data_IF_864629487736
#
_entry.id   IF_864629487736
#
_cell.length_a   1.000
_cell.length_b   1.000
_cell.length_c   1.000
_cell.angle_alpha   90.00
_cell.angle_beta   90.00
_cell.angle_gamma   90.00
#
_symmetry.space_group_name_H-M   'P 1'
#
loop_
_entity.id
_entity.type
_entity.pdbx_description
1 polymer ?
#
# COMPACT_ATOMS: atom_id res chain seq x y z
N UNK A 1 2.89 0.77 -14.83
CA UNK A 1 2.68 0.89 -13.34
C UNK A 1 3.01 2.32 -13.09
N UNK A 2 2.24 2.61 -12.49
CA UNK A 2 2.42 4.04 -11.18
C UNK A 2 2.87 3.45 -10.16
N UNK A 3 4.43 2.74 -9.79
CA UNK A 3 5.07 1.97 -9.64
C UNK A 3 6.08 3.08 -8.31
N UNK A 4 6.39 3.27 -7.23
CA UNK A 4 6.83 3.59 -6.40
C UNK A 4 6.95 5.30 -6.34
N UNK A 5 5.84 5.93 -6.97
CA UNK A 5 4.91 7.23 -7.30
C UNK A 5 6.69 7.77 -7.90
N UNK A 6 6.11 8.84 -8.79
CA UNK A 6 7.29 9.77 -9.18
C UNK A 6 7.66 11.07 -8.53
N UNK A 7 7.75 11.03 -6.99
CA UNK A 7 7.90 12.18 -6.83
C UNK A 7 6.77 13.52 -7.11
N UNK A 8 7.37 14.57 -6.83
CA UNK A 8 6.70 15.62 -7.57
C UNK A 8 7.59 16.08 -8.91
N UNK A 9 7.81 15.06 -9.73
CA UNK A 9 8.63 15.20 -11.02
C UNK A 9 7.69 16.03 -11.57
N UNK A 10 7.55 17.19 -12.67
CA UNK A 10 6.75 17.94 -12.93
C UNK A 10 6.38 17.06 -14.37
N UNK A 11 4.83 17.51 -15.16
CA UNK A 11 4.38 16.36 -16.21
C UNK A 11 3.98 14.92 -15.84
N UNK A 12 4.32 14.21 -14.75
CA UNK A 12 4.08 13.50 -14.49
C UNK A 12 3.15 13.44 -13.49
N UNK A 13 1.95 12.32 -13.10
CA UNK A 13 0.97 11.85 -12.25
C UNK A 13 1.72 12.71 -11.08
N UNK A 14 1.25 13.43 -10.00
CA UNK A 14 1.03 13.61 -8.79
C UNK A 14 0.98 12.24 -8.02
N UNK A 15 1.62 12.10 -7.13
CA UNK A 15 1.63 10.88 -5.82
C UNK A 15 0.37 10.57 -5.66
N UNK A 16 -0.54 11.38 -5.66
CA UNK A 16 -2.16 11.21 -5.21
C UNK A 16 -3.00 10.82 -5.77
N UNK A 17 -2.85 11.02 -7.67
CA UNK A 17 -3.42 10.47 -8.58
C UNK A 17 -2.70 9.01 -8.99
N UNK A 18 -1.59 8.89 -8.76
CA UNK A 18 -1.01 7.47 -8.65
C UNK A 18 -1.78 6.89 -7.94
N UNK A 19 -1.79 7.09 -6.25
CA UNK A 19 -2.40 6.00 -5.28
C UNK A 19 -4.12 6.05 -5.65
N UNK A 20 -4.07 6.67 -6.20
CA UNK A 20 -5.94 6.97 -6.99
C UNK A 20 -6.18 5.87 -7.54
N UNK A 21 -5.39 6.39 -8.56
CA UNK A 21 -4.97 4.49 -9.74
C UNK A 21 -5.26 3.29 -9.41
N UNK A 22 -4.41 3.64 -8.31
CA UNK A 22 -4.11 1.64 -7.56
C UNK A 22 -5.49 1.18 -6.67
N UNK A 23 -5.97 2.58 -6.07
CA UNK A 23 -7.26 2.55 -4.98
C UNK A 23 -8.73 1.82 -6.13
N UNK A 24 -8.76 2.33 -7.34
CA UNK A 24 -9.83 2.46 -8.45
C UNK A 24 -9.17 0.99 -8.74
N UNK A 25 -8.09 0.16 -9.02
CA UNK A 25 -7.94 -1.12 -9.66
C UNK A 25 -8.04 -1.96 -8.91
N UNK A 26 -7.66 -2.04 -7.32
CA UNK A 26 -7.92 -2.90 -6.56
C UNK A 26 -9.39 -2.88 -6.30
N UNK A 27 -10.17 -1.47 -6.28
CA UNK A 27 -11.58 -1.79 -6.54
C UNK A 27 -12.56 -2.50 -7.49
N UNK A 28 -11.71 -2.47 -8.81
CA UNK A 28 -12.32 -3.04 -9.71
C UNK A 28 -11.93 -4.75 -9.61
N UNK A 29 -10.65 -5.33 -9.55
CA UNK A 29 -10.60 -6.57 -9.17
C UNK A 29 -11.17 -6.88 -8.17
N UNK A 30 -11.65 -6.63 -7.13
CA UNK A 30 -12.43 -7.17 -6.09
C UNK A 30 -13.57 -6.88 -6.39
N UNK A 31 -14.38 -6.05 -7.14
CA UNK A 31 -15.53 -6.47 -7.69
C UNK A 31 -15.73 -7.34 -8.74
N UNK A 32 -14.47 -7.36 -9.50
CA UNK A 32 -14.51 -8.60 -10.46
C UNK A 32 -14.79 -9.76 -9.70
N UNK A 33 -13.94 -10.02 -9.00
CA UNK A 33 -13.72 -11.20 -8.21
C UNK A 33 -15.20 -11.68 -7.51
N UNK A 34 -15.58 -10.49 -6.88
CA UNK A 34 -16.96 -10.69 -5.70
C UNK A 34 -18.43 -11.04 -6.96
N UNK A 35 -17.88 -10.88 -7.89
CA UNK A 35 -18.95 -11.08 -8.65
C UNK A 35 -19.28 -12.68 -9.38
N UNK A 36 -17.86 -12.97 -9.35
CA UNK A 36 -17.80 -14.53 -9.96
C UNK A 36 -18.51 -15.59 -9.37
N UNK A 37 -18.46 -16.58 -9.86
CA UNK A 37 -19.10 -17.96 -9.35
C UNK A 37 -17.65 -18.37 -7.84
N UNK A 38 -17.07 -17.85 -8.23
CA UNK A 38 -15.60 -18.16 -7.09
C UNK A 38 -15.63 -17.30 -5.80
N UNK A 39 -16.64 -16.15 -5.73
CA UNK A 39 -16.51 -15.46 -4.47
C UNK A 39 -16.76 -15.86 -3.26
N UNK A 40 -17.52 -16.83 -2.55
CA UNK A 40 -17.64 -17.93 -1.72
C UNK A 40 -16.57 -18.70 -1.52
N UNK A 41 -15.20 -18.89 -2.28
CA UNK A 41 -14.05 -19.66 -2.01
C UNK A 41 -13.09 -18.90 -2.48
N UNK A 42 -13.36 -17.41 -2.28
CA UNK A 42 -11.82 -16.38 -2.69
C UNK A 42 -11.53 -15.75 -0.98
N UNK A 43 -10.25 -15.42 -1.16
CA UNK A 43 -9.49 -14.66 -0.26
C UNK A 43 -9.15 -13.72 -0.87
N UNK A 44 -8.70 -13.01 -0.70
CA UNK A 44 -8.01 -11.61 -1.55
C UNK A 44 -7.24 -10.78 -0.35
N UNK A 45 -5.91 -11.00 -0.19
CA UNK A 45 -5.02 -9.97 0.21
C UNK A 45 -4.04 -9.06 -0.32
N UNK A 46 -3.94 -8.50 0.26
CA UNK A 46 -3.32 -7.18 -0.29
C UNK A 46 -2.30 -6.28 0.80
N UNK A 47 -1.10 -6.27 0.05
CA UNK A 47 -0.07 -6.02 0.80
C UNK A 47 1.21 -5.15 -0.19
N UNK A 48 1.68 -3.97 0.51
CA UNK A 48 2.59 -3.24 -0.33
C UNK A 48 4.00 -4.20 -0.49
N UNK A 49 5.24 -4.21 -1.40
CA UNK A 49 6.20 -4.78 -1.36
C UNK A 49 7.21 -4.67 0.27
N UNK A 50 7.04 -3.03 0.02
CA UNK A 50 7.49 -2.45 1.57
C UNK A 50 7.21 -0.89 1.50
N UNK A 51 7.51 -0.15 2.83
CA UNK A 51 6.58 0.62 3.19
C UNK A 51 7.66 2.10 2.52
N UNK A 52 8.55 2.11 1.80
CA UNK A 52 9.60 2.94 1.47
C UNK A 52 9.78 3.76 2.74
N UNK A 53 10.09 3.31 3.96
CA UNK A 53 10.40 4.01 5.23
C UNK A 53 9.71 5.21 5.66
N UNK A 54 8.28 4.88 5.49
CA UNK A 54 7.46 5.87 5.59
C UNK A 54 6.96 6.06 7.23
N UNK A 55 6.38 7.78 7.32
CA UNK A 55 6.17 8.12 8.40
C UNK A 55 5.46 7.56 9.54
N UNK A 56 5.74 6.41 10.32
CA UNK A 56 5.29 5.47 11.25
C UNK A 56 5.76 6.02 12.75
N UNK A 57 4.85 5.95 13.22
CA UNK A 57 4.84 5.86 14.71
C UNK A 57 5.44 5.04 15.07
N UNK A 58 5.16 3.89 15.08
CA UNK A 58 5.57 2.00 15.51
C UNK A 58 6.96 1.81 15.38
N UNK A 59 7.12 2.11 13.29
CA UNK A 59 8.20 1.37 12.79
C UNK A 59 8.01 1.86 11.71
N UNK A 60 9.09 2.46 11.09
CA UNK A 60 8.93 2.82 9.20
C UNK A 60 9.10 1.66 8.53
N UNK A 61 9.14 0.67 8.29
CA UNK A 61 8.66 -0.66 7.76
C UNK A 61 7.31 -0.70 7.91
N UNK A 62 6.11 -0.19 8.91
CA UNK A 62 4.83 -1.07 8.64
C UNK A 62 3.73 -0.31 7.72
N UNK A 63 3.74 -1.27 7.15
CA UNK A 63 2.75 -1.41 5.60
C UNK A 63 1.41 -1.53 5.78
N UNK A 64 0.25 -0.92 4.85
CA UNK A 64 -0.91 -0.77 5.42
C UNK A 64 -1.33 -2.78 4.27
N UNK A 65 -2.44 -3.33 5.12
CA UNK A 65 -2.83 -4.50 4.78
C UNK A 65 -4.05 -5.01 4.98
N UNK A 66 -4.36 -5.24 4.08
CA UNK A 66 -6.26 -5.65 4.00
C UNK A 66 -6.46 -7.11 3.31
N UNK A 67 -7.77 -7.61 4.18
CA UNK A 67 -7.86 -9.31 3.83
C UNK A 67 -9.75 -8.80 2.97
N UNK A 68 -9.42 -8.78 1.91
CA UNK A 68 -11.08 -9.18 1.56
C UNK A 68 -11.63 -10.99 1.50
N UNK A 69 -12.79 -11.32 1.68
CA UNK A 69 -12.80 -12.89 1.73
C UNK A 69 -14.52 -12.44 2.29
N UNK A 70 -15.42 -13.63 1.92
CA UNK A 70 -16.73 -13.72 2.17
C UNK A 70 -16.71 -14.24 3.90
N UNK A 71 -15.07 -14.98 4.28
CA UNK A 71 -15.46 -15.29 5.69
C UNK A 71 -14.54 -14.17 6.52
N UNK A 72 -14.59 -13.11 6.21
CA UNK A 72 -13.26 -11.87 7.03
C UNK A 72 -14.67 -11.35 8.02
N UNK A 73 -14.16 -11.01 9.42
CA UNK A 73 -14.82 -9.98 9.94
C UNK A 73 -15.31 -9.19 9.66
N UNK A 74 -16.19 -8.63 9.21
CA UNK A 74 -16.86 -7.34 8.49
C UNK A 74 -16.12 -6.00 9.45
N UNK A 75 -15.95 -5.47 8.92
CA UNK A 75 -15.61 -4.06 9.41
C UNK A 75 -14.45 -3.99 10.31
N UNK A 76 -13.89 -5.17 10.38
CA UNK A 76 -12.57 -5.15 11.54
C UNK A 76 -11.48 -4.54 11.55
N UNK A 77 -10.78 -4.29 12.52
CA UNK A 77 -9.97 -3.61 12.29
C UNK A 77 -8.81 -3.98 12.97
N UNK A 78 -7.57 -5.41 12.90
CA UNK A 78 -6.99 -6.06 13.44
C UNK A 78 -5.71 -5.18 14.01
N UNK A 79 -5.44 -5.61 15.37
CA UNK A 79 -4.48 -5.17 16.09
C UNK A 79 -3.11 -6.02 16.00
N UNK A 80 -3.57 -7.38 15.62
CA UNK A 80 -2.62 -7.66 16.35
C UNK A 80 -1.19 -7.58 15.01
N UNK A 81 0.05 -8.01 15.73
CA UNK A 81 0.65 -7.60 14.82
C UNK A 81 1.11 -8.97 13.73
N UNK A 82 1.23 -8.63 12.38
CA UNK A 82 1.47 -9.72 11.58
C UNK A 82 2.69 -9.07 10.19
N UNK A 83 2.95 -10.02 9.94
CA UNK A 83 4.76 -10.10 8.86
C UNK A 83 4.35 -10.59 7.44
N UNK A 84 5.26 -10.13 6.46
CA UNK A 84 5.11 -11.02 5.57
C UNK A 84 4.56 -12.75 5.31
N UNK A 85 5.90 -13.59 6.48
CA UNK A 85 5.49 -14.73 6.74
C UNK A 85 4.23 -14.63 7.24
N UNK A 86 3.72 -13.43 8.03
CA UNK A 86 2.33 -14.38 8.13
C UNK A 86 1.39 -14.55 7.18
N UNK A 87 1.41 -13.38 5.87
CA UNK A 87 0.35 -14.02 5.08
C UNK A 87 0.78 -15.19 4.28
N UNK A 88 1.85 -15.05 3.85
CA UNK A 88 1.86 -16.71 3.09
C UNK A 88 1.48 -17.20 4.28
N UNK A 89 1.97 -18.20 5.16
CA UNK A 89 1.34 -18.97 6.04
C UNK A 89 -0.32 -18.76 6.27
N UNK A 90 -1.00 -17.98 6.24
CA UNK A 90 -2.32 -18.14 6.09
C UNK A 90 -3.07 -18.60 4.68
N UNK A 91 -2.17 -18.10 3.35
CA UNK A 91 -2.89 -18.40 2.30
C UNK A 91 -2.48 -19.74 1.70
N UNK A 92 -1.04 -20.96 3.05
CA UNK A 92 -0.86 -22.23 2.37
C UNK A 92 -1.78 -22.88 3.61
N UNK A 93 -2.24 -22.37 4.62
CA UNK A 93 -3.44 -22.72 5.24
C UNK A 93 -4.86 -22.85 4.74
N UNK A 94 -5.21 -22.15 4.07
CA UNK A 94 -6.41 -21.53 3.36
C UNK A 94 -6.07 -22.78 1.96
N UNK A 95 -5.28 -23.06 1.37
CA UNK A 95 -5.20 -23.74 0.37
C UNK A 95 -4.84 -25.71 0.45
N UNK A 96 -4.21 -25.78 2.05
CA UNK A 96 -4.34 -27.05 2.57
C UNK A 96 -2.71 -27.41 2.11
N UNK A 97 -2.10 -26.17 1.96
CA UNK A 97 -0.48 -26.66 1.87
C UNK A 97 0.47 -26.44 3.03
N UNK A 98 1.98 -27.65 2.93
CA UNK A 98 2.38 -27.21 3.92
C UNK A 98 3.53 -26.33 4.36
N UNK A 99 4.11 -25.72 5.31
CA UNK A 99 5.19 -24.55 5.37
C UNK A 99 6.05 -24.87 4.43
N UNK A 100 6.69 -23.52 3.69
CA UNK A 100 8.12 -24.03 2.34
C UNK A 100 9.00 -24.09 3.49
N UNK A 101 9.30 -23.30 4.56
CA UNK A 101 10.35 -22.90 4.99
C UNK A 101 10.27 -22.92 6.81
N UNK A 102 11.36 -22.19 7.47
CA UNK A 102 10.61 -22.46 8.67
C UNK A 102 10.43 -20.66 9.19
N UNK A 103 10.76 -19.86 8.23
CA UNK A 103 9.53 -18.92 8.27
C UNK A 103 8.54 -18.90 8.45
N UNK A 104 7.85 -19.21 7.22
CA UNK A 104 6.63 -19.77 7.12
C UNK A 104 5.84 -20.31 8.12
N UNK A 105 6.37 -21.58 8.45
CA UNK A 105 6.74 -22.28 9.73
C UNK A 105 6.29 -22.29 10.85
N UNK A 106 6.75 -20.97 11.06
CA UNK A 106 6.40 -20.50 12.87
C UNK A 106 5.90 -19.17 12.20
N UNK A 107 5.46 -18.87 11.34
CA UNK A 107 4.87 -17.17 11.32
C UNK A 107 3.64 -17.12 12.09
N UNK A 108 3.17 -16.38 12.64
CA UNK A 108 1.48 -16.55 13.29
C UNK A 108 0.36 -16.51 12.42
N UNK A 109 -0.49 -17.04 11.92
CA UNK A 109 -1.59 -17.38 10.77
C UNK A 109 -2.12 -15.87 10.98
N UNK A 110 -2.53 -15.31 10.02
CA UNK A 110 -4.35 -13.92 10.39
C UNK A 110 -5.20 -14.56 10.67
N UNK A 111 -5.69 -15.56 11.49
CA UNK A 111 -6.94 -16.11 11.91
C UNK A 111 -7.52 -14.97 12.71
N UNK A 112 -7.45 -13.66 13.29
CA UNK A 112 -7.84 -12.50 13.33
C UNK A 112 -8.73 -11.93 12.63
N UNK A 113 -8.61 -11.81 11.27
CA UNK A 113 -8.98 -11.70 9.96
C UNK A 113 -10.44 -12.39 9.73
N UNK A 114 -10.73 -13.58 10.54
CA UNK A 114 -11.00 -14.86 9.42
C UNK A 114 -12.17 -15.55 10.92
N UNK A 115 -13.07 -15.65 10.20
CA UNK A 115 -14.03 -16.38 10.86
C UNK A 115 -14.90 -18.06 10.15
N UNK A 116 -15.04 -18.76 11.47
CA UNK A 116 -14.94 -20.38 10.75
C UNK A 116 -16.04 -20.47 9.66
N UNK A 117 -17.26 -19.48 9.68
CA UNK A 117 -18.71 -19.41 8.61
C UNK A 117 -18.31 -18.14 7.78
N UNK A 118 -19.26 -18.30 6.59
CA UNK A 118 -19.64 -16.97 5.72
C UNK A 118 -20.32 -15.77 6.50
N UNK A 119 -19.83 -15.30 6.38
CA UNK A 119 -20.18 -13.56 7.10
C UNK A 119 -21.03 -12.72 6.04
N UNK A 120 -20.69 -12.26 4.69
CA UNK A 120 -21.03 -11.19 3.99
C UNK A 120 -20.49 -12.09 2.35
N UNK A 121 -21.45 -12.21 1.81
CA UNK A 121 -21.43 -13.18 0.92
C UNK A 121 -22.08 -12.33 -0.65
N UNK A 122 -22.27 -10.42 0.13
CA UNK A 122 -23.06 -10.07 -0.65
C UNK A 122 -21.49 -9.06 -1.91
N UNK A 123 -21.97 -9.08 -3.45
CA UNK A 123 -20.78 -9.14 -4.00
C UNK A 123 -20.30 -7.35 -3.55
N UNK A 124 -19.14 -6.96 -3.79
CA UNK A 124 -18.29 -5.57 -4.06
C UNK A 124 -18.70 -5.05 -5.52
N UNK A 125 -19.59 -3.64 -5.18
CA UNK A 125 -19.60 -2.29 -6.54
C UNK A 125 -18.11 -1.69 -6.17
N UNK A 126 -17.20 -1.75 -7.32
CA UNK A 126 -16.27 -0.82 -7.67
C UNK A 126 -16.75 0.91 -7.36
N UNK A 127 -16.20 1.39 -5.96
CA UNK A 127 -16.55 2.98 -5.72
C UNK A 127 -15.42 3.77 -6.88
N UNK A 128 -16.32 4.91 -8.12
CA UNK A 128 -15.31 5.61 -8.79
C UNK A 128 -14.35 6.63 -7.77
N UNK A 129 -12.91 6.50 -8.27
CA UNK A 129 -12.06 7.66 -8.27
C UNK A 129 -12.89 8.54 -7.88
N UNK A 130 -12.02 9.13 -6.53
CA UNK A 130 -12.85 10.36 -6.42
C UNK A 130 -11.32 11.79 -6.41
N UNK A 131 -10.17 11.09 -7.01
CA UNK A 131 -8.97 12.30 -7.18
C UNK A 131 -9.32 12.08 -8.59
N UNK A 132 -8.89 13.15 -9.17
CA UNK A 132 -8.22 13.41 -10.54
C UNK A 132 -6.96 12.65 -11.04
N UNK A 133 -7.32 11.30 -12.11
CA UNK A 133 -6.22 10.30 -11.53
C UNK A 133 -5.12 10.52 -12.67
N UNK A 134 -5.49 11.74 -14.09
CA UNK A 134 -4.57 12.63 -14.47
C UNK A 134 -4.43 13.84 -14.20
N UNK A 135 -4.44 14.03 -12.92
CA UNK A 135 -3.67 14.87 -12.34
C UNK A 135 -2.11 14.97 -12.29
N UNK A 136 -1.56 16.20 -13.16
CA UNK A 136 -0.03 16.54 -12.88
C UNK A 136 0.36 16.93 -12.20
N UNK A 137 1.76 16.72 -11.60
CA UNK A 137 2.72 17.61 -10.92
C UNK A 137 2.57 18.81 -11.76
N UNK A 138 3.22 20.26 -10.74
CA UNK A 138 3.09 21.36 -11.77
C UNK A 138 4.55 21.51 -12.20
N UNK A 139 4.37 21.75 -13.39
CA UNK A 139 5.52 22.57 -13.80
C UNK A 139 6.21 23.55 -14.02
N UNK A 140 5.80 24.46 -13.01
CA UNK A 140 6.35 25.86 -12.69
C UNK A 140 7.78 25.72 -11.59
N UNK A 141 8.31 26.65 -12.39
CA UNK A 141 9.74 27.05 -11.99
C UNK A 141 9.82 27.11 -10.53
N UNK A 142 8.55 27.46 -9.93
CA UNK A 142 8.43 28.31 -8.84
C UNK A 142 8.20 27.48 -7.42
N UNK A 143 7.49 26.29 -8.16
CA UNK A 143 7.13 24.83 -7.48
C UNK A 143 8.58 24.68 -6.60
N UNK A 144 8.73 25.19 -5.52
CA UNK A 144 9.78 24.67 -4.33
C UNK A 144 10.26 23.13 -4.44
N UNK A 145 9.02 22.19 -4.25
CA UNK A 145 8.49 20.88 -4.65
C UNK A 145 9.21 20.54 -5.56
N UNK A 146 9.14 21.12 -6.63
CA UNK A 146 8.98 20.42 -7.97
C UNK A 146 10.68 20.38 -8.38
N UNK A 147 11.33 21.58 -7.75
CA UNK A 147 12.45 21.69 -8.41
C UNK A 147 13.29 21.13 -7.51
N UNK A 148 12.98 20.63 -6.40
CA UNK A 148 13.67 19.57 -5.81
C UNK A 148 13.73 18.35 -6.24
N UNK A 149 12.48 17.71 -6.64
CA UNK A 149 12.23 16.49 -7.24
C UNK A 149 12.97 16.29 -8.69
N UNK A 150 13.09 17.48 -9.73
CA UNK A 150 14.14 17.38 -10.44
C UNK A 150 15.67 17.19 -9.92
N UNK A 151 15.80 17.49 -9.01
CA UNK A 151 17.41 16.48 -8.80
C UNK A 151 17.83 15.49 -8.13
N UNK A 152 16.49 14.75 -8.79
CA UNK A 152 16.65 13.15 -8.24
C UNK A 152 16.47 12.42 -9.75
N UNK A 153 16.65 11.19 -9.83
CA UNK A 153 16.66 10.29 -10.86
C UNK A 153 15.29 9.46 -9.85
N UNK A 154 14.20 10.21 -10.89
CA UNK A 154 13.38 9.50 -10.54
C UNK A 154 12.28 8.10 -11.51
N UNK A 155 13.14 8.20 -12.59
CA UNK A 155 13.05 7.41 -13.56
C UNK A 155 13.56 5.46 -13.73
N UNK A 156 14.25 5.03 -12.03
CA UNK A 156 14.55 4.20 -12.05
C UNK A 156 14.19 4.06 -10.29
N UNK A 157 13.48 2.64 -10.21
CA UNK A 157 13.30 3.17 -8.62
C UNK A 157 14.33 2.86 -7.74
N UNK A 158 14.20 2.83 -6.50
CA UNK A 158 15.32 2.90 -5.62
C UNK A 158 16.60 3.86 -5.92
N UNK A 159 16.75 4.50 -6.65
CA UNK A 159 17.80 5.77 -6.52
C UNK A 159 17.49 6.73 -6.31
N UNK A 160 16.63 6.98 -4.82
CA UNK A 160 16.45 8.02 -4.17
C UNK A 160 16.74 7.85 -2.67
N UNK A 161 17.17 8.11 -1.74
CA UNK A 161 17.42 7.78 -0.67
C UNK A 161 16.05 8.02 -0.25
N UNK A 162 15.26 7.10 0.95
CA UNK A 162 13.98 6.85 1.23
C UNK A 162 13.61 8.43 1.23
N UNK A 163 14.51 8.77 3.25
CA UNK A 163 14.11 10.12 3.36
C UNK A 163 13.99 11.58 2.50
N UNK A 164 14.45 11.39 1.09
CA UNK A 164 14.87 12.38 0.95
C UNK A 164 13.01 12.41 -0.73
N UNK A 165 12.79 10.79 -1.01
CA UNK A 165 11.43 11.24 -1.67
C UNK A 165 10.33 11.01 -0.35
N UNK A 166 10.24 10.79 1.07
CA UNK A 166 9.13 11.45 1.43
C UNK A 166 9.71 12.68 2.00
N UNK A 167 10.93 13.45 2.25
CA UNK A 167 10.43 14.88 2.35
C UNK A 167 9.45 15.37 0.98
N UNK A 168 9.86 14.79 0.10
CA UNK A 168 9.01 15.11 -1.43
C UNK A 168 7.91 14.82 -1.69
N UNK A 169 7.44 14.22 -0.90
CA UNK A 169 5.91 13.67 -0.82
C UNK A 169 5.06 14.46 0.24
N UNK A 170 5.80 14.44 1.42
CA UNK A 170 4.91 14.91 2.36
C UNK A 170 4.95 16.60 2.02
N UNK A 171 6.05 17.40 1.28
CA UNK A 171 5.76 18.87 1.03
C UNK A 171 4.91 18.70 0.03
N UNK A 172 4.67 17.85 -1.16
CA UNK A 172 3.76 17.80 -2.33
C UNK A 172 2.43 17.63 -1.72
N UNK A 173 1.85 17.76 -0.58
CA UNK A 173 0.79 16.98 0.14
C UNK A 173 0.50 18.04 0.96
N UNK A 174 1.75 18.26 1.65
CA UNK A 174 1.31 18.93 3.25
C UNK A 174 1.49 20.92 2.63
N UNK A 175 2.19 21.21 1.66
CA UNK A 175 2.51 22.10 1.11
C UNK A 175 4.30 22.41 1.02
N UNK A 176 4.88 23.45 0.29
CA UNK A 176 6.33 23.87 0.23
C UNK A 176 6.92 23.70 2.04
N UNK A 177 6.36 24.40 2.83
CA UNK A 177 6.75 24.91 3.68
C UNK A 177 6.40 24.26 5.14
N UNK A 178 5.86 22.99 5.13
CA UNK A 178 5.50 22.54 6.02
C UNK A 178 6.28 21.68 6.42
N UNK A 179 6.81 21.69 8.22
CA UNK A 179 7.76 20.43 8.52
C UNK A 179 7.29 19.45 8.40
N UNK A 180 8.64 18.79 7.93
CA UNK A 180 8.97 16.99 7.82
C UNK A 180 8.47 16.65 9.18
N UNK A 181 8.08 15.68 9.12
CA UNK A 181 8.12 14.80 10.41
C UNK A 181 9.53 13.83 10.70
N UNK A 182 10.28 13.78 11.74
CA UNK A 182 10.96 12.90 12.05
C UNK A 182 11.04 11.53 11.26
N UNK A 183 11.96 10.66 11.16
CA UNK A 183 11.96 9.81 10.13
C UNK A 183 10.82 8.67 11.61
N UNK A 184 10.81 7.49 11.44
CA UNK A 184 9.87 6.41 12.14
C UNK A 184 10.89 5.59 12.46
N UNK A 185 10.25 5.25 13.85
CA UNK A 185 11.68 4.21 14.04
C UNK A 185 12.17 2.85 13.18
N UNK A 186 13.28 2.58 13.51
CA UNK A 186 14.17 1.42 12.51
C UNK A 186 14.03 2.01 10.61
N UNK A 187 13.59 2.91 10.38
CA UNK A 187 14.31 3.86 9.49
C UNK A 187 15.47 3.47 8.29
N UNK A 188 16.02 3.69 7.45
CA UNK A 188 17.55 3.56 7.15
C UNK A 188 17.81 4.34 7.21
N UNK A 189 19.27 4.42 7.97
CA UNK A 189 20.10 5.62 8.18
C UNK A 189 19.96 6.94 7.31
N UNK A 190 20.07 6.45 6.23
CA UNK A 190 20.06 7.34 4.95
C UNK A 190 22.03 7.40 4.66
N UNK A 191 22.38 6.50 3.65
CA UNK A 191 23.83 6.01 3.38
C UNK A 191 23.99 6.90 1.88
#
# INVERSE_FOLDING_TARGET
PNDHTRGASPHHHSPRAMVADNDLGLGQVTDLISHSKYWKESAIFVVEDDSQDGFDHQDAHRIPAFVMSPYTRPGAVIHTRYDFPSVVRSVELILGLRPMNLFDGTATPMYDAFTPTLQNIAPFCAVPATYPLLEENPASPRSAVARRSLRYDTHVPDRITQRLLDEVLWKSVRGAHSTVPPAGPNADAGG
#
